data_IF_728268949733
#
_entry.id   IF_728268949733
#
_cell.length_a   1.000
_cell.length_b   1.000
_cell.length_c   1.000
_cell.angle_alpha   90.00
_cell.angle_beta   90.00
_cell.angle_gamma   90.00
#
_symmetry.space_group_name_H-M   'P 1'
#
loop_
_entity.id
_entity.type
_entity.pdbx_description
1 polymer ?
#
# COMPACT_ATOMS: atom_id res chain seq x y z
N UNK A 1 -13.16 -15.78 42.39
CA UNK A 1 -12.01 -15.13 42.01
C UNK A 1 -13.31 -13.86 40.68
N UNK A 2 -13.86 -14.32 40.34
CA UNK A 2 -14.82 -13.69 38.99
C UNK A 2 -15.77 -12.52 39.51
N UNK A 3 -16.54 -12.74 40.85
CA UNK A 3 -17.38 -12.09 41.75
C UNK A 3 -16.91 -10.92 42.27
N UNK A 4 -15.26 -11.34 42.94
CA UNK A 4 -14.64 -10.20 43.39
C UNK A 4 -13.77 -9.08 42.28
N UNK A 5 -13.92 -10.11 41.12
CA UNK A 5 -13.06 -8.95 39.99
C UNK A 5 -14.43 -8.46 39.56
N UNK A 6 -15.59 -9.11 39.42
CA UNK A 6 -16.90 -8.32 38.88
C UNK A 6 -16.72 -6.73 39.71
N UNK A 7 -16.56 -6.60 40.68
CA UNK A 7 -16.99 -5.50 41.83
C UNK A 7 -15.56 -4.51 41.69
N UNK A 8 -14.56 -4.69 41.26
CA UNK A 8 -13.59 -4.08 41.10
C UNK A 8 -13.62 -2.90 40.04
N UNK A 9 -13.20 -1.57 40.03
CA UNK A 9 -13.28 -0.35 39.35
C UNK A 9 -13.29 -0.82 37.98
N UNK A 10 -13.89 -0.21 36.79
CA UNK A 10 -13.36 -0.81 35.11
C UNK A 10 -11.95 -0.77 35.15
N UNK A 11 -11.87 1.29 35.19
CA UNK A 11 -10.37 1.94 35.55
C UNK A 11 -9.21 0.91 35.95
N UNK A 12 -9.53 0.97 36.95
CA UNK A 12 -8.15 -0.83 37.07
C UNK A 12 -7.93 -2.12 36.35
N UNK A 13 -9.21 -2.12 35.70
CA UNK A 13 -9.13 -2.95 34.46
C UNK A 13 -8.51 -2.22 32.76
N UNK A 14 -8.93 -1.39 32.64
CA UNK A 14 -8.48 -0.17 31.32
C UNK A 14 -6.89 -0.41 32.08
N UNK A 15 -6.63 0.19 32.93
CA UNK A 15 -4.80 0.43 33.54
C UNK A 15 -4.38 -1.19 32.98
N UNK A 16 -4.79 -2.61 33.70
CA UNK A 16 -4.58 -3.52 33.16
C UNK A 16 -4.51 -4.02 31.43
N UNK A 17 -5.88 -4.01 31.00
CA UNK A 17 -5.91 -3.56 29.26
C UNK A 17 -4.51 -3.06 28.97
N UNK A 18 -4.40 -1.96 29.19
CA UNK A 18 -3.70 -1.24 28.88
C UNK A 18 -1.96 -1.20 28.70
N UNK A 19 -1.76 -1.83 29.99
CA UNK A 19 -0.26 -2.98 30.19
C UNK A 19 0.00 -4.00 29.46
N UNK A 20 -1.34 -4.44 28.93
CA UNK A 20 -1.30 -6.14 28.60
C UNK A 20 -0.77 -5.71 27.08
N UNK A 21 -1.49 -4.21 26.20
CA UNK A 21 -1.03 -3.84 25.09
C UNK A 21 0.39 -3.35 24.65
N UNK A 22 0.34 -2.41 26.05
CA UNK A 22 1.94 -2.15 25.98
C UNK A 22 3.33 -3.53 25.76
N UNK A 23 2.73 -4.59 26.99
CA UNK A 23 3.92 -5.63 26.61
C UNK A 23 3.58 -6.58 25.44
N UNK A 24 2.81 -6.06 24.69
CA UNK A 24 2.59 -6.77 23.25
C UNK A 24 2.68 -5.99 22.36
N UNK A 25 3.99 -4.96 22.49
CA UNK A 25 4.42 -3.98 21.57
C UNK A 25 3.52 -3.66 20.24
N UNK A 26 2.53 -2.96 21.23
CA UNK A 26 1.49 -2.31 20.37
C UNK A 26 1.52 -0.82 20.10
N UNK A 27 1.12 -0.24 18.69
CA UNK A 27 1.72 1.18 18.49
C UNK A 27 1.12 1.76 19.91
N UNK A 28 1.64 2.95 20.40
CA UNK A 28 1.29 3.49 21.67
C UNK A 28 0.01 4.52 21.06
N UNK A 29 0.66 5.00 19.87
CA UNK A 29 -1.13 5.84 19.37
C UNK A 29 -2.41 4.75 19.24
N UNK A 30 -2.26 3.52 18.85
CA UNK A 30 -3.47 2.23 18.34
C UNK A 30 -3.82 2.15 20.19
N UNK A 31 -3.42 2.32 20.93
CA UNK A 31 -3.38 2.08 22.55
C UNK A 31 -4.19 3.02 22.90
N UNK A 32 -3.42 4.59 22.68
CA UNK A 32 -4.34 5.79 23.20
C UNK A 32 -5.17 5.68 22.67
N UNK A 33 -5.39 5.31 21.27
CA UNK A 33 -6.88 5.65 20.77
C UNK A 33 -8.10 4.36 21.13
N UNK A 34 -7.75 3.22 21.33
CA UNK A 34 -8.82 2.16 21.88
C UNK A 34 -9.17 2.40 23.20
N UNK A 35 -7.74 2.74 24.16
CA UNK A 35 -7.98 3.10 25.71
C UNK A 35 -9.57 4.26 25.48
N UNK A 36 -9.12 5.57 24.68
CA UNK A 36 -9.95 6.95 24.93
C UNK A 36 -11.32 6.28 24.12
N UNK A 37 -11.48 5.43 23.16
CA UNK A 37 -12.72 5.03 22.84
C UNK A 37 -13.25 4.21 23.53
N UNK A 38 -13.08 3.60 24.78
CA UNK A 38 -14.22 2.54 25.90
C UNK A 38 -13.97 3.82 26.54
N UNK A 39 -12.96 4.39 27.57
CA UNK A 39 -13.18 5.11 28.11
C UNK A 39 -14.80 6.45 27.86
N UNK A 40 -14.60 6.89 26.65
CA UNK A 40 -15.77 7.02 26.03
C UNK A 40 -17.18 6.75 26.25
N UNK A 41 -17.15 5.13 25.73
CA UNK A 41 -18.52 4.64 25.93
C UNK A 41 -18.60 4.64 27.74
N UNK A 42 -17.36 4.31 28.71
CA UNK A 42 -17.50 3.89 29.51
C UNK A 42 -18.43 5.03 30.34
N UNK A 43 -17.90 6.73 30.18
CA UNK A 43 -18.48 7.72 30.84
C UNK A 43 -19.79 7.95 30.28
N UNK A 44 -20.06 7.67 28.89
CA UNK A 44 -21.25 7.73 28.36
C UNK A 44 -22.33 6.82 29.06
N UNK A 45 -22.34 6.01 29.43
CA UNK A 45 -23.07 4.98 30.07
C UNK A 45 -22.79 4.70 32.07
N UNK A 46 -22.09 6.00 32.30
CA UNK A 46 -21.86 5.46 34.16
C UNK A 46 -20.78 4.17 34.71
N UNK A 47 -20.46 3.35 33.64
CA UNK A 47 -19.58 2.10 34.10
C UNK A 47 -18.64 2.49 35.21
N UNK A 48 -19.20 1.89 36.48
CA UNK A 48 -18.51 1.66 37.42
C UNK A 48 -17.27 0.81 37.72
N UNK A 49 -17.77 -1.05 37.35
CA UNK A 49 -17.66 -1.77 37.65
C UNK A 49 -17.71 -2.30 35.86
N UNK A 50 -16.52 -3.93 35.77
CA UNK A 50 -16.74 -4.45 34.81
C UNK A 50 -18.44 -5.29 34.26
N UNK A 51 -18.73 -5.57 35.76
CA UNK A 51 -20.18 -5.94 36.24
C UNK A 51 -21.31 -4.75 35.63
N UNK A 52 -20.75 -3.74 35.36
CA UNK A 52 -21.98 -2.48 34.15
C UNK A 52 -21.91 -2.69 33.20
N UNK A 53 -21.20 -3.68 32.40
CA UNK A 53 -20.82 -3.30 30.73
C UNK A 53 -22.65 -4.45 30.37
N UNK A 54 -23.17 -3.20 29.51
CA UNK A 54 -24.06 -4.45 29.06
C UNK A 54 -24.11 -3.79 27.67
N UNK A 55 -24.83 -4.75 26.66
CA UNK A 55 -24.64 -4.26 25.04
C UNK A 55 -25.30 -3.25 24.48
N UNK A 56 -26.48 -2.86 25.27
CA UNK A 56 -27.57 -2.12 25.09
C UNK A 56 -27.14 -0.32 25.36
N UNK A 57 -25.92 -0.03 26.27
CA UNK A 57 -25.24 0.99 26.42
C UNK A 57 -24.55 1.09 24.92
N UNK A 58 -23.41 -0.04 24.94
CA UNK A 58 -22.63 0.24 23.81
C UNK A 58 -23.59 0.77 22.22
N UNK A 59 -24.87 0.06 21.90
CA UNK A 59 -26.01 0.26 21.05
C UNK A 59 -26.58 2.07 20.89
N UNK A 60 -26.51 2.42 22.25
CA UNK A 60 -26.87 3.76 22.65
C UNK A 60 -26.20 4.67 22.21
N UNK A 61 -24.92 4.44 23.07
CA UNK A 61 -23.66 5.40 22.53
C UNK A 61 -23.54 5.40 21.10
N UNK A 62 -23.48 4.36 20.57
CA UNK A 62 -23.09 4.57 18.70
C UNK A 62 -24.52 4.40 18.46
N UNK A 63 -25.80 4.56 18.35
CA UNK A 63 -26.69 6.22 18.18
C UNK A 63 -26.43 7.22 18.57
N UNK A 64 -25.93 8.00 19.47
CA UNK A 64 -25.46 9.25 19.80
C UNK A 64 -24.43 9.61 18.93
N UNK A 65 -23.30 8.22 18.68
CA UNK A 65 -22.02 9.11 17.64
C UNK A 65 -22.93 8.90 15.99
N UNK A 66 -24.18 8.57 15.72
CA UNK A 66 -24.54 8.46 14.63
C UNK A 66 -25.57 9.99 14.42
N UNK A 67 -26.20 10.73 15.53
CA UNK A 67 -26.53 11.54 15.74
C UNK A 67 -26.07 12.33 15.55
N UNK A 68 -24.50 12.66 15.71
CA UNK A 68 -23.36 13.54 15.69
C UNK A 68 -23.20 13.41 14.49
N UNK A 69 -23.31 12.52 13.44
CA UNK A 69 -22.78 12.77 12.12
C UNK A 69 -21.54 11.83 11.75
N UNK A 70 -21.25 10.36 13.15
CA UNK A 70 -19.88 9.82 12.65
C UNK A 70 -20.24 9.07 11.75
N UNK A 71 -19.26 8.66 10.90
CA UNK A 71 -19.47 7.76 10.09
C UNK A 71 -19.04 6.11 10.55
N UNK A 72 -19.87 5.18 9.69
CA UNK A 72 -19.92 3.94 10.25
C UNK A 72 -18.56 3.19 10.26
N UNK A 73 -17.45 3.70 10.00
CA UNK A 73 -16.44 3.32 9.92
C UNK A 73 -15.57 3.70 11.40
N UNK A 74 -16.09 5.17 12.07
CA UNK A 74 -15.83 5.52 13.32
C UNK A 74 -16.36 4.40 14.09
N UNK A 75 -17.67 4.70 14.00
CA UNK A 75 -18.94 3.92 15.07
C UNK A 75 -17.97 2.27 15.08
N UNK A 76 -18.02 1.85 14.34
CA UNK A 76 -17.18 0.50 14.31
C UNK A 76 -15.79 0.83 14.67
N UNK A 77 -14.90 1.49 15.16
CA UNK A 77 -14.21 1.55 15.89
C UNK A 77 -14.21 1.44 17.45
N UNK A 78 -15.35 2.28 17.67
CA UNK A 78 -15.47 2.39 19.26
C UNK A 78 -15.88 0.83 19.51
N UNK A 79 -16.93 0.51 18.93
CA UNK A 79 -17.81 -0.93 18.95
C UNK A 79 -16.44 -1.96 18.77
N UNK A 80 -15.72 -2.19 18.16
CA UNK A 80 -14.42 -2.96 18.15
C UNK A 80 -13.73 -2.46 19.26
N UNK A 81 -13.02 -1.80 20.14
CA UNK A 81 -12.48 -1.32 21.28
C UNK A 81 -13.01 -1.99 22.04
N UNK A 82 -14.17 -1.80 22.62
CA UNK A 82 -14.87 -2.49 23.69
C UNK A 82 -15.62 -3.85 23.78
N UNK A 83 -15.71 -4.32 22.59
CA UNK A 83 -15.51 -5.87 22.08
C UNK A 83 -14.25 -6.65 22.27
N UNK A 84 -13.33 -6.00 22.22
CA UNK A 84 -11.64 -6.40 22.32
C UNK A 84 -11.87 -6.25 24.34
N UNK A 85 -12.06 -5.42 24.63
CA UNK A 85 -11.99 -5.46 26.14
C UNK A 85 -12.38 -6.45 26.74
N UNK A 86 -13.86 -6.01 26.55
CA UNK A 86 -14.79 -7.60 27.04
C UNK A 86 -14.64 -9.22 26.83
N UNK A 87 -13.48 -9.01 25.42
CA UNK A 87 -13.30 -10.13 25.30
C UNK A 87 -12.24 -10.80 25.96
N UNK A 88 -11.01 -9.67 26.31
CA UNK A 88 -9.77 -9.81 27.11
C UNK A 88 -10.66 -10.42 28.28
N UNK A 89 -11.42 -9.13 29.03
CA UNK A 89 -11.39 -9.89 29.93
C UNK A 89 -12.43 -10.89 30.58
N UNK A 90 -13.06 -11.78 29.57
CA UNK A 90 -13.62 -13.59 29.58
C UNK A 90 -12.36 -13.83 29.58
N UNK A 91 -11.46 -13.55 28.69
CA UNK A 91 -10.38 -14.57 28.45
C UNK A 91 -9.46 -14.54 29.81
N UNK A 92 -9.45 -13.66 30.52
CA UNK A 92 -8.79 -13.68 31.62
C UNK A 92 -9.37 -14.30 33.31
N UNK A 93 -10.50 -14.64 32.84
CA UNK A 93 -11.57 -15.22 33.97
C UNK A 93 -11.90 -14.07 34.32
N UNK A 94 -11.80 -13.00 34.14
CA UNK A 94 -12.47 -11.69 35.05
C UNK A 94 -13.67 -11.31 34.78
N UNK A 95 -14.38 -11.76 33.69
CA UNK A 95 -15.75 -12.44 33.48
C UNK A 95 -16.46 -13.72 33.02
N UNK A 96 -17.70 -14.32 33.79
CA UNK A 96 -18.28 -15.54 33.30
C UNK A 96 -18.16 -15.67 31.51
N UNK A 97 -18.71 -14.66 30.90
CA UNK A 97 -19.05 -14.48 29.75
C UNK A 97 -18.66 -13.14 29.07
N UNK A 98 -18.39 -13.23 27.66
CA UNK A 98 -18.42 -11.39 27.13
C UNK A 98 -19.71 -11.44 26.73
N UNK A 99 -20.23 -10.22 27.65
CA UNK A 99 -21.57 -8.80 27.42
C UNK A 99 -21.55 -8.92 25.98
N UNK A 100 -20.77 -8.04 25.21
CA UNK A 100 -21.05 -8.01 24.07
C UNK A 100 -20.79 -9.41 22.88
N UNK A 101 -21.19 -10.21 23.21
CA UNK A 101 -21.14 -11.05 21.81
C UNK A 101 -21.95 -11.23 21.03
N UNK A 102 -22.99 -10.72 21.23
CA UNK A 102 -24.14 -11.02 20.60
C UNK A 102 -23.97 -9.39 20.09
N UNK A 103 -23.35 -7.93 19.79
CA UNK A 103 -23.07 -7.24 19.10
C UNK A 103 -22.43 -6.81 18.39
N UNK A 104 -23.41 -6.00 17.29
CA UNK A 104 -23.44 -6.66 15.75
C UNK A 104 -22.39 -5.12 15.36
N UNK A 105 -21.66 -5.16 14.59
CA UNK A 105 -20.53 -4.00 14.30
C UNK A 105 -21.80 -3.46 12.78
N UNK A 106 -21.88 -1.83 12.43
CA UNK A 106 -21.96 -0.99 11.34
C UNK A 106 -20.92 -1.50 10.02
N UNK A 107 -21.43 -1.89 8.86
CA UNK A 107 -20.65 -2.08 7.79
C UNK A 107 -20.34 -1.20 7.23
N UNK A 108 -18.74 -0.66 7.56
CA UNK A 108 -18.34 0.24 6.99
C UNK A 108 -18.50 0.70 5.38
N UNK A 109 -19.08 -0.26 4.63
CA UNK A 109 -18.61 -0.06 3.15
C UNK A 109 -19.96 0.44 2.53
N UNK A 110 -20.88 0.62 3.27
CA UNK A 110 -22.14 1.05 3.39
C UNK A 110 -22.32 2.64 3.28
N UNK A 111 -21.51 3.49 4.01
CA UNK A 111 -20.95 4.96 4.31
C UNK A 111 -19.81 5.43 3.89
N UNK A 112 -19.30 5.20 2.86
CA UNK A 112 -17.87 5.56 2.35
C UNK A 112 -17.69 7.15 2.16
N UNK A 113 -17.47 8.04 3.09
CA UNK A 113 -17.41 9.68 3.10
C UNK A 113 -16.24 9.87 2.56
N UNK A 114 -15.02 9.00 2.28
CA UNK A 114 -13.75 9.58 1.60
C UNK A 114 -13.29 8.46 0.42
N UNK A 115 -13.12 8.98 -0.32
CA UNK A 115 -12.98 7.77 -2.05
C UNK A 115 -11.83 9.06 -2.24
N UNK A 116 -10.53 8.40 -2.31
CA UNK A 116 -9.48 8.68 -2.82
C UNK A 116 -9.57 8.52 -4.60
N UNK A 117 -9.44 9.84 -5.54
CA UNK A 117 -9.43 9.46 -6.77
C UNK A 117 -7.34 9.53 -7.32
N UNK A 118 -7.26 8.93 -7.84
CA UNK A 118 -5.55 9.10 -8.63
C UNK A 118 -5.18 10.81 -9.07
N UNK A 119 -3.82 10.66 -9.25
CA UNK A 119 -3.83 12.07 -10.12
C UNK A 119 -3.75 11.76 -11.48
N UNK A 120 -3.83 12.68 -12.13
CA UNK A 120 -4.32 12.02 -13.90
C UNK A 120 -2.41 12.49 -14.34
N UNK A 121 -2.28 11.87 -15.51
CA UNK A 121 -0.58 12.11 -16.00
C UNK A 121 -0.93 13.61 -16.22
N UNK A 122 -1.03 14.47 -16.81
CA UNK A 122 -1.68 15.71 -17.08
C UNK A 122 -1.57 16.42 -15.69
N UNK A 123 -2.45 16.07 -14.69
CA UNK A 123 -2.81 16.65 -13.39
C UNK A 123 -1.00 16.87 -12.57
N UNK A 124 -0.29 15.73 -12.70
CA UNK A 124 0.92 15.57 -12.13
C UNK A 124 1.92 16.35 -12.93
N UNK A 125 1.66 16.96 -14.21
CA UNK A 125 2.26 17.81 -14.59
C UNK A 125 2.50 19.32 -14.40
N UNK A 126 1.53 19.04 -14.36
CA UNK A 126 0.58 21.21 -13.35
C UNK A 126 0.80 21.13 -12.19
N UNK A 127 0.83 19.60 -11.53
CA UNK A 127 1.60 19.73 -10.16
C UNK A 127 2.84 20.00 -9.81
N UNK A 128 3.95 18.97 -10.87
CA UNK A 128 5.16 18.96 -10.88
C UNK A 128 5.93 20.44 -11.30
N UNK A 129 5.09 21.33 -12.02
CA UNK A 129 5.53 22.55 -12.76
C UNK A 129 5.20 23.71 -11.34
N UNK A 130 4.10 23.85 -10.99
CA UNK A 130 3.67 24.34 -10.15
C UNK A 130 4.48 24.71 -8.85
N UNK A 131 4.79 23.42 -8.44
CA UNK A 131 5.39 23.46 -7.44
C UNK A 131 6.87 23.04 -7.01
N UNK A 132 7.43 23.14 -8.36
CA UNK A 132 8.98 23.17 -8.57
C UNK A 132 9.61 24.47 -8.26
N UNK A 133 9.08 25.91 -8.89
CA UNK A 133 9.69 27.23 -8.40
C UNK A 133 8.75 27.81 -7.53
N UNK A 134 8.22 26.87 -6.91
CA UNK A 134 7.48 27.55 -5.57
C UNK A 134 8.24 28.23 -3.88
N UNK A 135 7.83 28.88 -3.29
CA UNK A 135 8.42 29.16 -2.44
C UNK A 135 8.69 27.67 -1.51
N UNK A 136 9.64 27.90 -0.23
CA UNK A 136 9.82 27.27 0.80
C UNK A 136 8.33 27.19 1.75
N UNK A 137 7.05 26.04 1.46
CA UNK A 137 6.37 25.53 2.33
C UNK A 137 6.60 24.33 3.44
N UNK A 138 6.06 24.47 4.17
CA UNK A 138 6.35 23.33 5.73
C UNK A 138 8.16 22.94 5.22
N UNK A 139 8.53 23.96 5.58
CA UNK A 139 10.32 23.47 5.87
C UNK A 139 10.60 22.90 4.40
N UNK A 140 10.09 22.51 3.42
CA UNK A 140 10.07 21.98 2.15
C UNK A 140 10.28 22.97 1.09
N UNK A 141 11.26 22.98 0.09
CA UNK A 141 11.69 23.75 -0.89
C UNK A 141 10.30 23.38 -1.88
N UNK A 142 10.47 24.25 -3.21
CA UNK A 142 9.14 23.59 -4.35
C UNK A 142 10.03 22.08 -4.73
N UNK A 143 11.14 22.18 -4.96
CA UNK A 143 11.91 20.86 -5.59
C UNK A 143 11.87 19.59 -4.86
N UNK A 144 12.55 19.76 -3.54
CA UNK A 144 12.22 18.83 -2.93
C UNK A 144 10.79 18.31 -2.55
N UNK A 145 9.48 19.18 -2.46
CA UNK A 145 8.31 18.61 -2.29
C UNK A 145 8.29 18.03 -4.21
N UNK A 146 8.62 18.52 -5.06
CA UNK A 146 8.87 17.67 -6.21
C UNK A 146 8.84 15.95 -6.43
N UNK A 147 10.18 15.87 -5.42
CA UNK A 147 10.72 14.88 -5.25
C UNK A 147 10.42 13.70 -4.66
N UNK A 148 9.68 14.88 -3.09
CA UNK A 148 9.44 13.69 -2.59
C UNK A 148 7.96 13.28 -3.04
N UNK A 149 7.02 14.03 -3.89
CA UNK A 149 5.82 13.15 -4.60
C UNK A 149 6.40 12.65 -5.50
N UNK A 150 6.74 12.83 -6.29
CA UNK A 150 7.80 11.98 -7.16
C UNK A 150 8.37 10.03 -6.67
N UNK A 151 9.04 10.69 -5.84
CA UNK A 151 9.20 9.07 -5.25
C UNK A 151 7.98 8.48 -4.23
N UNK A 152 6.84 9.31 -3.44
CA UNK A 152 5.67 8.45 -3.48
C UNK A 152 5.34 8.21 -4.51
N UNK A 153 5.19 8.45 -5.78
CA UNK A 153 4.13 7.85 -7.26
C UNK A 153 4.82 7.05 -7.33
N UNK A 154 6.44 6.92 -7.58
CA UNK A 154 7.21 5.69 -8.40
C UNK A 154 7.15 4.27 -7.27
N UNK A 155 6.98 5.08 -5.80
CA UNK A 155 7.34 3.78 -4.54
C UNK A 155 6.18 3.26 -4.00
N UNK A 156 5.18 3.92 -4.36
CA UNK A 156 3.68 3.88 -3.60
C UNK A 156 4.17 3.70 -1.74
N UNK A 157 5.21 4.24 -1.66
CA UNK A 157 5.35 4.52 0.04
C UNK A 157 4.25 4.86 0.89
N UNK A 158 3.79 4.88 1.95
CA UNK A 158 3.42 5.56 3.16
C UNK A 158 3.87 7.09 3.70
N UNK A 159 3.47 7.86 3.66
CA UNK A 159 3.83 9.15 4.34
C UNK A 159 4.58 8.91 5.14
N UNK A 160 4.05 7.53 6.37
CA UNK A 160 5.36 7.53 7.67
C UNK A 160 6.50 6.97 7.03
N UNK A 161 6.28 5.90 6.00
CA UNK A 161 7.84 5.23 5.13
C UNK A 161 8.22 6.17 4.84
N UNK A 162 7.93 7.20 4.16
CA UNK A 162 8.95 8.57 3.53
C UNK A 162 9.47 9.03 4.59
N UNK A 163 8.54 9.60 5.42
CA UNK A 163 9.28 10.15 6.45
C UNK A 163 10.22 9.60 7.64
N UNK A 164 10.06 8.09 7.58
CA UNK A 164 10.95 7.37 8.18
C UNK A 164 12.31 6.77 7.47
N UNK A 165 12.33 7.21 6.21
CA UNK A 165 13.01 6.85 5.25
C UNK A 165 14.67 7.64 5.25
N UNK A 166 15.86 6.72 5.54
CA UNK A 166 17.29 7.37 5.80
C UNK A 166 17.73 7.13 4.82
N UNK A 167 18.84 8.12 4.11
CA UNK A 167 19.84 8.29 3.42
C UNK A 167 20.24 6.29 2.68
N UNK A 168 20.89 5.69 4.20
CA UNK A 168 21.22 4.44 4.07
C UNK A 168 20.38 3.51 3.63
N UNK A 169 18.51 3.68 3.32
CA UNK A 169 18.30 2.71 2.70
C UNK A 169 18.02 2.68 1.03
N UNK A 170 18.49 4.18 0.49
CA UNK A 170 19.08 4.32 -0.62
C UNK A 170 19.91 3.56 -1.60
N UNK A 171 19.33 2.84 -2.60
CA UNK A 171 20.49 2.29 -3.48
C UNK A 171 20.82 2.16 -4.67
N UNK A 172 20.89 3.48 -4.98
CA UNK A 172 20.88 4.67 -6.25
C UNK A 172 21.90 4.06 -7.18
N UNK A 173 23.18 3.84 -6.89
CA UNK A 173 23.86 3.36 -8.41
C UNK A 173 24.18 1.64 -9.02
N UNK A 174 23.26 1.14 -8.03
CA UNK A 174 22.02 -0.74 -8.67
C UNK A 174 22.22 -0.35 -10.17
N UNK A 175 22.32 -1.17 -11.16
CA UNK A 175 21.71 -1.22 -12.36
C UNK A 175 20.23 -1.60 -12.29
N UNK A 176 19.71 -1.50 -11.12
CA UNK A 176 18.52 -1.59 -11.13
C UNK A 176 17.94 -0.52 -9.71
N UNK A 177 18.25 0.67 -9.44
CA UNK A 177 17.95 1.61 -8.42
C UNK A 177 17.10 1.14 -7.56
N UNK A 178 16.73 0.86 -6.21
CA UNK A 178 15.83 0.86 -5.10
C UNK A 178 16.20 1.63 -4.00
N UNK A 179 14.94 1.87 -3.16
CA UNK A 179 14.87 2.06 -1.68
C UNK A 179 14.29 0.62 -1.06
N UNK A 180 14.79 0.90 0.32
CA UNK A 180 14.46 -0.44 0.86
C UNK A 180 14.03 0.33 1.89
N UNK A 181 12.57 -0.44 2.75
CA UNK A 181 11.64 -0.21 3.42
C UNK A 181 12.18 -1.37 4.74
N UNK A 182 12.75 -0.45 5.65
CA UNK A 182 12.73 -1.52 7.20
C UNK A 182 11.44 -1.98 7.53
N UNK A 183 11.25 -3.19 8.66
CA UNK A 183 10.55 -4.09 8.58
C UNK A 183 9.88 -3.18 10.10
N UNK A 184 10.29 -2.44 10.63
CA UNK A 184 9.98 -1.41 11.61
C UNK A 184 8.83 -0.76 11.14
N UNK A 185 9.17 0.29 10.26
CA UNK A 185 8.63 1.11 9.40
C UNK A 185 7.66 0.89 8.68
N UNK A 186 7.39 -0.49 8.23
CA UNK A 186 6.06 -0.92 7.48
C UNK A 186 5.06 -1.62 8.06
N UNK A 187 3.71 -1.22 7.92
CA UNK A 187 2.50 -1.56 8.42
C UNK A 187 2.84 -3.40 8.48
N UNK A 188 3.44 -3.72 7.71
CA UNK A 188 3.59 -5.41 7.73
C UNK A 188 4.78 -6.36 8.31
N UNK A 189 5.13 -5.15 8.97
CA UNK A 189 6.76 -5.55 9.44
C UNK A 189 7.60 -6.09 8.28
N UNK A 190 7.61 -6.25 7.21
CA UNK A 190 8.02 -6.99 6.18
C UNK A 190 9.42 -6.21 5.75
N UNK A 191 10.22 -6.37 5.16
CA UNK A 191 11.31 -5.22 4.63
C UNK A 191 11.04 -5.17 2.95
N UNK A 192 10.96 -4.88 2.35
CA UNK A 192 10.38 -4.38 1.09
C UNK A 192 11.83 -3.52 0.27
N UNK A 193 12.35 -3.78 -0.91
CA UNK A 193 12.62 -3.39 -1.98
C UNK A 193 11.50 -2.39 -3.06
N UNK A 194 12.00 -0.96 -2.86
CA UNK A 194 10.92 -0.47 -4.06
C UNK A 194 11.79 0.14 -5.33
N UNK A 195 11.87 -0.41 -6.59
CA UNK A 195 12.15 -0.05 -7.02
C UNK A 195 12.08 1.19 -7.99
N UNK A 196 13.13 2.38 -8.25
CA UNK A 196 13.06 3.27 -8.85
C UNK A 196 13.28 3.80 -10.02
N UNK A 197 13.55 4.63 -11.03
CA UNK A 197 13.53 4.90 -12.40
C UNK A 197 14.99 5.55 -12.52
N UNK A 198 16.03 5.21 -12.95
CA UNK A 198 17.06 5.85 -13.26
C UNK A 198 17.30 7.43 -12.62
N UNK A 199 16.27 8.18 -13.57
CA UNK A 199 16.19 9.50 -13.68
C UNK A 199 15.62 10.10 -12.04
N UNK A 200 14.65 9.14 -11.52
CA UNK A 200 14.78 9.56 -10.25
C UNK A 200 15.25 9.41 -9.31
N UNK A 201 16.66 8.07 -9.33
CA UNK A 201 17.35 8.15 -8.29
C UNK A 201 18.87 8.84 -8.48
N UNK A 202 18.81 9.71 -10.15
CA UNK A 202 19.77 10.47 -10.34
C UNK A 202 19.30 12.09 -9.62
N UNK A 203 17.97 12.03 -9.50
CA UNK A 203 17.62 13.29 -8.38
C UNK A 203 17.60 12.92 -7.33
N UNK A 204 17.57 11.88 -6.51
CA UNK A 204 17.67 11.58 -4.87
C UNK A 204 18.95 11.34 -4.90
N UNK A 205 20.10 11.10 -5.69
CA UNK A 205 21.20 10.96 -5.24
C UNK A 205 21.87 12.28 -4.69
N UNK A 206 21.71 13.08 -6.19
CA UNK A 206 21.98 14.77 -5.86
C UNK A 206 21.64 15.39 -4.37
N UNK A 207 20.04 15.29 -4.00
CA UNK A 207 19.39 15.97 -2.89
C UNK A 207 20.03 14.94 -1.77
N UNK A 208 19.92 13.51 -1.64
CA UNK A 208 20.88 13.21 -0.72
C UNK A 208 22.72 13.11 -0.48
N UNK A 209 23.41 13.78 -1.21
CA UNK A 209 24.78 13.74 -1.71
C UNK A 209 25.49 14.18 -0.10
N UNK A 210 24.90 15.27 0.36
CA UNK A 210 25.53 16.01 1.64
C UNK A 210 24.74 15.30 2.93
N UNK A 211 24.25 14.38 3.10
CA UNK A 211 23.61 14.07 4.26
C UNK A 211 24.01 12.64 4.17
N UNK A 212 23.94 12.34 5.76
CA UNK A 212 24.43 11.55 6.59
C UNK A 212 24.10 10.06 6.58
N UNK A 213 24.75 9.03 6.93
CA UNK A 213 23.65 8.01 6.32
C UNK A 213 22.19 7.55 6.99
N UNK A 214 22.38 8.03 8.21
CA UNK A 214 21.14 7.97 9.22
C UNK A 214 20.00 9.03 8.84
N UNK A 215 20.86 10.35 8.44
CA UNK A 215 19.77 11.61 8.27
C UNK A 215 18.59 10.96 7.08
N UNK A 216 17.28 11.46 7.59
CA UNK A 216 16.15 11.52 6.48
C UNK A 216 16.14 12.44 5.38
N UNK A 217 16.10 11.37 4.51
CA UNK A 217 15.62 11.90 2.98
C UNK A 217 15.05 13.40 2.54
N UNK A 218 13.70 13.19 3.69
CA UNK A 218 12.91 14.33 3.44
C UNK A 218 12.74 15.12 4.87
N UNK A 219 12.74 15.86 4.99
CA UNK A 219 12.06 16.88 6.17
C UNK A 219 11.24 17.21 6.45
N UNK A 220 9.88 15.70 6.33
CA UNK A 220 8.27 15.92 6.37
C UNK A 220 8.34 16.56 7.06
N UNK A 221 7.08 17.44 7.15
CA UNK A 221 6.54 18.47 8.46
C UNK A 221 5.37 17.30 9.02
N UNK A 222 4.87 17.67 10.33
CA UNK A 222 4.03 16.82 10.82
C UNK A 222 3.04 16.35 10.16
N UNK A 223 2.61 15.06 10.83
CA UNK A 223 1.29 14.06 10.14
C UNK A 223 0.31 14.54 9.44
N UNK A 224 -0.16 15.19 10.14
CA UNK A 224 -1.55 16.50 9.66
C UNK A 224 -0.96 17.96 8.72
N UNK A 225 0.27 18.11 9.16
CA UNK A 225 0.43 19.00 8.04
C UNK A 225 0.61 18.62 6.42
N UNK A 226 1.39 17.04 6.26
CA UNK A 226 1.31 17.12 5.10
C UNK A 226 0.28 16.87 3.93
N UNK A 227 -1.03 17.03 4.58
CA UNK A 227 -2.31 16.89 3.22
C UNK A 227 -2.15 18.09 3.33
N UNK A 228 -2.19 18.93 4.13
CA UNK A 228 -2.03 20.42 3.91
C UNK A 228 -0.93 21.19 2.78
N UNK A 229 -0.05 20.65 3.10
CA UNK A 229 0.90 21.11 1.85
C UNK A 229 0.83 20.58 0.98
N UNK A 230 0.01 19.07 0.22
CA UNK A 230 0.42 18.68 -0.67
C UNK A 230 -1.48 19.40 -1.65
N UNK A 231 -2.11 19.99 -0.57
CA UNK A 231 -3.36 20.26 -1.36
C UNK A 231 -3.29 22.18 -1.52
N UNK A 232 -2.29 22.78 -0.78
CA UNK A 232 -1.68 24.00 -1.00
C UNK A 232 -0.91 23.84 -2.25
N UNK A 233 -0.46 22.70 -2.97
CA UNK A 233 0.85 22.51 -3.89
C UNK A 233 -0.56 22.51 -4.86
N UNK A 234 -1.38 21.48 -5.09
CA UNK A 234 -2.85 21.39 -6.22
C UNK A 234 -3.35 22.56 -6.34
N UNK A 235 -3.36 23.16 -5.45
CA UNK A 235 -4.50 24.41 -5.64
C UNK A 235 -3.73 25.56 -5.84
N UNK A 236 -2.34 25.53 -6.09
CA UNK A 236 -1.29 26.43 -6.99
C UNK A 236 -1.26 26.14 -8.68
N UNK A 237 -1.52 24.85 -8.71
CA UNK A 237 -0.82 24.38 -9.93
C UNK A 237 -2.79 24.32 -10.32
N UNK A 238 -3.83 24.42 -9.99
CA UNK A 238 -5.12 24.81 -10.62
C UNK A 238 -5.25 26.41 -10.82
N UNK A 239 -4.58 27.22 -9.77
CA UNK A 239 -4.51 28.87 -10.41
C UNK A 239 -3.77 28.78 -11.80
N UNK A 240 -2.82 28.53 -11.42
CA UNK A 240 -1.92 28.45 -12.71
C UNK A 240 -2.50 27.86 -14.12
N UNK A 241 -3.19 26.87 -14.08
CA UNK A 241 -4.10 26.21 -15.05
C UNK A 241 -5.12 26.72 -15.29
N UNK A 242 -5.87 27.56 -14.49
CA UNK A 242 -6.76 28.09 -15.06
C UNK A 242 -6.41 30.06 -15.62
N UNK A 243 -5.47 30.25 -14.92
CA UNK A 243 -5.24 31.48 -15.60
C UNK A 243 -3.90 31.36 -16.55
N UNK A 244 -3.76 30.19 -17.47
CA UNK A 244 -3.22 29.98 -18.85
C UNK A 244 -4.11 30.28 -19.67
N UNK A 245 -5.41 29.86 -19.38
CA UNK A 245 -6.39 31.03 -20.84
C UNK A 245 -7.13 31.85 -19.92
N UNK A 246 -6.41 32.79 -19.59
CA UNK A 246 -7.24 34.07 -19.06
C UNK A 246 -7.96 34.91 -19.84
N UNK A 247 -7.23 34.85 -20.99
CA UNK A 247 -7.46 35.88 -22.47
C UNK A 247 -8.56 35.25 -22.87
N UNK A 248 -8.62 34.01 -22.57
CA UNK A 248 -10.34 33.04 -23.73
C UNK A 248 -11.26 33.07 -22.64
N UNK A 249 -12.70 34.14 -22.38
CA UNK A 249 -13.48 33.72 -21.08
C UNK A 249 -14.17 32.63 -21.20
N UNK A 250 -14.40 31.60 -22.67
CA UNK A 250 -15.13 30.70 -22.50
C UNK A 250 -14.16 29.67 -22.41
N UNK A 251 -13.02 29.26 -22.34
CA UNK A 251 -11.98 28.52 -21.85
C UNK A 251 -11.34 28.64 -20.61
N UNK A 252 -12.01 29.82 -20.43
CA UNK A 252 -11.58 30.30 -18.29
C UNK A 252 -12.40 29.62 -17.67
N UNK A 253 -13.89 29.99 -18.15
CA UNK A 253 -15.07 29.49 -17.68
C UNK A 253 -14.90 28.08 -17.79
N UNK A 254 -14.77 27.13 -18.51
CA UNK A 254 -14.85 26.07 -18.58
C UNK A 254 -14.11 25.52 -17.58
N UNK A 255 -12.80 25.96 -17.50
CA UNK A 255 -11.41 25.50 -16.43
C UNK A 255 -12.20 25.66 -15.15
N UNK A 256 -12.73 26.82 -14.66
CA UNK A 256 -12.94 26.98 -13.50
C UNK A 256 -14.19 25.97 -12.84
N UNK A 257 -15.23 25.53 -13.78
CA UNK A 257 -15.86 24.42 -13.91
C UNK A 257 -15.53 23.02 -13.60
N UNK A 258 -14.31 22.73 -13.96
CA UNK A 258 -14.05 21.72 -14.38
C UNK A 258 -13.26 20.73 -12.91
N UNK A 259 -13.86 19.82 -13.12
CA UNK A 259 -13.01 18.83 -11.38
C UNK A 259 -11.53 18.71 -11.29
N UNK A 260 -10.49 18.76 -13.17
CA UNK A 260 -9.41 19.06 -13.20
C UNK A 260 -8.48 19.81 -12.03
N UNK A 261 -7.58 19.36 -10.98
CA UNK A 261 -6.85 19.80 -10.12
C UNK A 261 -7.55 20.03 -9.01
N UNK A 262 -8.84 19.68 -8.81
CA UNK A 262 -9.67 19.93 -7.72
C UNK A 262 -9.17 18.79 -6.77
N UNK A 263 -9.41 19.79 -5.14
CA UNK A 263 -8.90 18.86 -3.90
C UNK A 263 -10.27 17.87 -4.02
N UNK A 264 -11.27 18.21 -4.87
CA UNK A 264 -12.62 17.76 -4.34
C UNK A 264 -13.06 17.77 -5.47
N UNK A 265 -13.12 16.43 -6.34
CA UNK A 265 -15.07 16.86 -7.47
C UNK A 265 -15.95 15.95 -7.12
N UNK A 266 -17.01 16.67 -8.25
CA UNK A 266 -18.19 16.52 -7.84
C UNK A 266 -18.84 15.05 -7.66
N UNK A 267 -18.04 13.95 -7.82
CA UNK A 267 -17.79 12.56 -7.21
C UNK A 267 -17.61 12.34 -5.24
N UNK A 268 -17.10 13.81 -5.18
CA UNK A 268 -17.03 13.61 -3.63
C UNK A 268 -15.42 13.23 -3.41
N UNK A 269 -14.49 12.46 -4.49
CA UNK A 269 -13.57 12.05 -4.09
C UNK A 269 -12.55 13.37 -3.90
N UNK A 270 -11.36 12.70 -3.25
CA UNK A 270 -10.21 13.57 -2.54
C UNK A 270 -8.85 13.67 -3.32
N UNK A 271 -8.21 14.70 -3.66
CA UNK A 271 -6.54 14.50 -3.49
C UNK A 271 -6.19 14.87 -2.43
N UNK A 272 -5.26 13.88 -1.49
CA UNK A 272 -4.77 14.05 -0.49
C UNK A 272 -3.69 13.56 -0.69
N UNK A 273 -2.36 13.76 0.43
CA UNK A 273 -1.14 13.09 -0.06
C UNK A 273 -1.32 11.42 -0.38
N UNK A 274 -1.96 11.16 0.34
CA UNK A 274 -2.24 9.35 -0.01
C UNK A 274 -3.14 9.10 -1.13
N UNK A 275 -3.25 10.42 -1.94
CA UNK A 275 -3.93 9.81 -3.52
C UNK A 275 -2.17 9.67 -4.12
N UNK A 276 -0.91 10.24 -3.84
CA UNK A 276 0.12 9.81 -4.97
C UNK A 276 0.38 8.26 -4.52
N UNK A 277 -0.14 8.03 -3.75
CA UNK A 277 0.18 6.26 -3.52
C UNK A 277 -0.98 5.28 -4.30
N UNK A 278 -2.05 6.30 -4.52
CA UNK A 278 -3.66 5.63 -4.96
C UNK A 278 -2.70 5.70 -6.97
N UNK A 279 -1.95 6.61 -6.91
CA UNK A 279 -1.87 6.82 -8.37
C UNK A 279 -1.08 6.10 -9.06
N UNK A 280 0.53 5.35 -7.42
CA UNK A 280 0.94 4.24 -7.94
C UNK A 280 0.60 3.15 -8.60
N UNK A 281 -0.21 2.87 -8.03
CA UNK A 281 -1.31 1.51 -8.02
C UNK A 281 -1.84 1.42 -9.42
N UNK A 282 -2.38 2.54 -9.61
CA UNK A 282 -3.44 3.05 -10.77
C UNK A 282 -2.71 3.09 -12.47
N UNK A 283 -2.18 4.16 -11.90
CA UNK A 283 -0.64 3.84 -12.93
C UNK A 283 0.13 2.57 -13.35
N UNK A 284 0.23 1.61 -12.27
CA UNK A 284 1.18 0.40 -12.59
C UNK A 284 -0.33 -0.32 -13.21
N UNK A 285 -1.26 -0.16 -13.02
CA UNK A 285 -2.47 -0.96 -13.30
C UNK A 285 -2.94 -0.83 -14.74
N UNK A 286 -2.66 0.49 -15.07
CA UNK A 286 -3.10 1.05 -16.63
C UNK A 286 -2.10 0.89 -17.43
N UNK A 287 -0.64 0.41 -17.16
CA UNK A 287 0.09 0.44 -17.96
C UNK A 287 0.20 -1.28 -18.37
N UNK A 288 -0.81 -2.30 -17.91
CA UNK A 288 -0.87 -3.55 -18.06
C UNK A 288 -0.33 -4.37 -16.83
N UNK A 289 0.67 -3.85 -16.24
CA UNK A 289 1.25 -4.64 -14.98
C UNK A 289 0.34 -5.65 -14.51
N UNK A 290 1.16 -6.95 -14.34
CA UNK A 290 0.03 -8.06 -13.61
C UNK A 290 0.06 -7.71 -12.74
N UNK A 291 -1.04 -8.39 -11.67
CA UNK A 291 -2.06 -8.12 -10.92
C UNK A 291 -1.21 -7.91 -9.57
N UNK A 292 -0.27 -9.27 -9.72
CA UNK A 292 0.76 -9.44 -8.68
C UNK A 292 1.79 -8.89 -8.47
N UNK A 293 2.15 -8.42 -9.40
CA UNK A 293 3.17 -6.99 -9.69
C UNK A 293 2.74 -5.79 -8.72
N UNK A 294 1.11 -5.68 -9.34
CA UNK A 294 1.22 -4.15 -8.32
C UNK A 294 0.76 -4.65 -7.02
N UNK A 295 -0.03 -5.67 -6.79
CA UNK A 295 0.22 -6.07 -5.20
C UNK A 295 1.56 -6.09 -4.37
N UNK A 296 2.71 -6.52 -4.92
CA UNK A 296 4.15 -6.45 -4.30
C UNK A 296 4.64 -4.90 -4.68
N UNK A 297 4.48 -4.29 -5.42
CA UNK A 297 4.88 -2.49 -5.19
C UNK A 297 3.90 -2.22 -4.66
N UNK A 298 2.71 -2.09 -4.26
CA UNK A 298 1.77 -1.13 -3.42
C UNK A 298 1.95 -2.09 -2.36
N UNK A 299 2.99 -3.49 -1.83
CA UNK A 299 2.61 -4.38 -0.60
C UNK A 299 1.16 -4.48 0.49
N UNK A 300 0.55 -4.60 -0.80
CA UNK A 300 -0.91 -4.69 -0.18
C UNK A 300 -0.64 -7.00 0.51
N UNK A 301 -1.49 -6.75 1.27
CA UNK A 301 -1.55 -8.14 2.38
C UNK A 301 -2.27 -9.11 1.55
N UNK A 302 -3.24 -9.03 0.66
CA UNK A 302 -3.75 -9.65 -0.15
C UNK A 302 -4.06 -9.29 -2.00
N UNK A 303 -4.42 -9.79 -2.72
CA UNK A 303 -4.83 -9.67 -4.01
C UNK A 303 -5.91 -8.87 -4.06
N UNK A 304 -7.07 -9.45 -3.69
CA UNK A 304 -8.01 -9.28 -3.59
C UNK A 304 -7.91 -7.44 -3.12
N UNK A 305 -7.23 -6.95 -2.09
CA UNK A 305 -7.35 -5.37 -1.75
C UNK A 305 -6.47 -4.89 -2.59
N UNK A 306 -5.60 -5.65 -3.80
CA UNK A 306 -5.32 -4.84 -5.41
C UNK A 306 -6.43 -4.94 -5.90
N UNK A 307 -7.19 -6.14 -6.58
CA UNK A 307 -8.56 -6.01 -7.27
C UNK A 307 -9.43 -5.26 -7.48
N UNK A 308 -9.92 -5.28 -5.53
CA UNK A 308 -11.23 -4.40 -5.57
C UNK A 308 -10.75 -2.72 -5.39
N UNK A 309 -9.45 -2.49 -5.59
CA UNK A 309 -8.94 -0.87 -5.15
C UNK A 309 -8.67 -0.73 -7.03
N UNK A 310 -7.75 -1.71 -8.29
CA UNK A 310 -7.29 -1.16 -9.28
C UNK A 310 -8.24 -2.04 -10.18
N UNK A 311 -9.01 -3.26 -10.10
CA UNK A 311 -9.43 -4.18 -10.72
C UNK A 311 -9.94 -4.01 -12.17
N UNK A 312 -11.16 -2.48 -11.97
CA UNK A 312 -11.60 -1.40 -13.05
C UNK A 312 -10.66 -1.13 -13.88
N UNK A 313 -9.04 -0.92 -14.08
CA UNK A 313 -8.48 -0.05 -14.28
C UNK A 313 -7.22 -1.01 -15.34
N UNK A 314 -7.27 -2.86 -15.14
CA UNK A 314 -6.84 -3.00 -15.73
C UNK A 314 -7.32 -3.27 -17.38
N UNK A 315 -6.23 -3.13 -18.00
CA UNK A 315 -7.30 -3.53 -19.58
C UNK A 315 -7.28 -4.80 -19.30
N UNK A 316 -9.07 -5.01 -20.38
CA UNK A 316 -9.30 -6.24 -20.27
C UNK A 316 -8.73 -6.78 -21.45
N UNK A 317 -8.20 -8.19 -20.99
CA UNK A 317 -7.33 -9.16 -21.49
C UNK A 317 -7.81 -10.62 -22.39
N UNK A 318 -9.12 -9.90 -21.88
CA UNK A 318 -10.08 -11.37 -22.03
C UNK A 318 -9.93 -12.06 -23.78
N UNK A 319 -10.33 -10.96 -24.38
CA UNK A 319 -10.38 -11.24 -26.19
C UNK A 319 -9.19 -11.60 -26.71
N UNK A 320 -7.92 -10.88 -25.97
CA UNK A 320 -6.51 -11.11 -26.68
C UNK A 320 -6.13 -12.46 -25.42
N UNK A 321 -6.50 -12.59 -24.82
CA UNK A 321 -6.40 -14.04 -23.90
C UNK A 321 -6.96 -15.11 -24.72
N UNK A 322 -7.99 -15.33 -25.07
CA UNK A 322 -8.58 -16.09 -25.58
C UNK A 322 -8.04 -16.48 -27.27
N UNK A 323 -7.89 -14.86 -27.98
CA UNK A 323 -7.20 -15.32 -28.98
C UNK A 323 -5.88 -15.98 -29.10
N UNK A 324 -4.91 -15.72 -27.76
CA UNK A 324 -3.65 -16.51 -27.78
C UNK A 324 -4.04 -18.11 -27.44
N UNK A 325 -5.26 -18.79 -27.46
CA UNK A 325 -5.32 -20.11 -27.23
C UNK A 325 -5.20 -20.90 -28.73
N UNK A 326 -4.44 -21.76 -28.33
CA UNK A 326 -3.94 -22.86 -29.86
C UNK A 326 -4.87 -23.05 -30.52
N UNK A 327 -4.65 -23.20 -32.04
CA UNK A 327 -6.05 -23.69 -32.62
C UNK A 327 -6.55 -24.95 -32.31
N UNK A 328 -7.51 -25.07 -32.21
CA UNK A 328 -8.13 -26.54 -31.10
C UNK A 328 -8.71 -27.21 -32.15
N UNK A 329 -9.66 -26.23 -32.99
CA UNK A 329 -10.27 -26.89 -34.21
C UNK A 329 -9.68 -26.97 -35.49
N UNK A 330 -8.77 -27.95 -35.90
CA UNK A 330 -8.18 -28.16 -37.18
C UNK A 330 -8.69 -27.35 -38.30
N UNK A 331 -8.92 -26.93 -39.29
CA UNK A 331 -9.38 -26.36 -40.52
C UNK A 331 -10.03 -27.50 -41.04
N UNK A 332 -11.14 -27.27 -41.68
CA UNK A 332 -12.49 -27.91 -42.38
C UNK A 332 -11.61 -29.30 -43.16
N UNK A 333 -10.37 -28.39 -43.73
CA UNK A 333 -9.55 -29.64 -44.64
C UNK A 333 -8.83 -30.42 -44.04
N UNK A 334 -8.12 -30.23 -43.28
CA UNK A 334 -7.43 -31.47 -42.52
C UNK A 334 -7.95 -32.18 -41.65
N UNK A 335 -9.72 -31.78 -41.31
CA UNK A 335 -10.46 -32.95 -40.51
C UNK A 335 -10.79 -34.25 -41.96
N UNK A 336 -10.31 -33.72 -43.18
CA UNK A 336 -10.90 -34.92 -44.48
C UNK A 336 -9.68 -35.78 -44.14
N UNK A 337 -7.98 -35.30 -44.35
CA UNK A 337 -7.40 -35.95 -44.26
C UNK A 337 -6.70 -36.94 -42.78
N UNK A 338 -6.92 -36.83 -41.86
CA UNK A 338 -6.79 -37.08 -40.50
C UNK A 338 -7.32 -38.79 -40.80
N UNK A 339 -7.03 -39.60 -41.70
CA UNK A 339 -7.36 -40.96 -41.73
C UNK A 339 -6.04 -41.93 -41.49
N UNK A 340 -4.93 -41.23 -41.35
CA UNK A 340 -3.56 -42.30 -40.68
C UNK A 340 -3.26 -42.08 -39.57
N UNK A 341 -3.07 -42.60 -38.78
CA UNK A 341 -2.78 -43.31 -37.87
C UNK A 341 -1.24 -42.98 -36.80
N UNK A 342 -0.48 -42.42 -37.33
CA UNK A 342 0.69 -42.20 -37.21
C UNK A 342 1.83 -40.59 -36.86
N UNK A 343 0.88 -39.44 -37.46
CA UNK A 343 1.71 -38.52 -37.04
C UNK A 343 0.96 -37.46 -35.58
N UNK A 344 -0.03 -37.49 -35.43
CA UNK A 344 -0.29 -37.20 -33.99
C UNK A 344 -0.08 -37.01 -32.86
N UNK A 345 0.15 -38.62 -32.68
CA UNK A 345 1.04 -39.22 -31.63
C UNK A 345 2.28 -38.58 -30.80
N UNK A 346 3.43 -38.43 -31.71
CA UNK A 346 4.52 -37.64 -32.02
C UNK A 346 4.53 -36.16 -31.14
N UNK A 347 3.53 -35.61 -32.20
CA UNK A 347 3.32 -34.32 -31.56
C UNK A 347 3.10 -33.96 -30.18
N UNK A 348 2.03 -34.50 -29.77
CA UNK A 348 1.60 -35.03 -28.37
C UNK A 348 2.41 -35.23 -27.28
N UNK A 349 3.40 -36.29 -27.63
CA UNK A 349 3.87 -36.49 -26.57
C UNK A 349 5.68 -35.52 -26.51
N UNK A 350 5.64 -35.08 -27.55
CA UNK A 350 6.59 -33.68 -27.66
C UNK A 350 6.53 -32.66 -26.78
N UNK A 351 4.60 -32.08 -26.82
CA UNK A 351 4.93 -31.36 -26.20
C UNK A 351 4.43 -31.61 -23.95
N UNK A 352 3.84 -32.92 -24.17
CA UNK A 352 4.12 -33.40 -22.78
C UNK A 352 5.49 -33.43 -21.94
N UNK A 353 6.45 -33.97 -22.71
CA UNK A 353 7.85 -34.30 -22.54
C UNK A 353 8.42 -32.52 -22.30
N UNK A 354 8.25 -31.30 -23.03
CA UNK A 354 8.37 -30.32 -22.33
C UNK A 354 7.53 -29.36 -21.57
N UNK A 355 6.77 -30.08 -21.12
CA UNK A 355 6.14 -30.42 -19.82
C UNK A 355 6.46 -30.95 -18.57
N UNK A 356 6.87 -32.08 -18.64
CA UNK A 356 7.63 -32.70 -17.82
C UNK A 356 8.97 -32.44 -17.58
N UNK A 357 9.33 -31.29 -18.23
CA UNK A 357 10.92 -30.89 -18.05
C UNK A 357 11.54 -29.44 -16.96
N UNK A 358 10.45 -29.01 -15.88
CA UNK A 358 9.98 -28.08 -15.44
C UNK A 358 10.02 -28.72 -14.27
N UNK A 359 11.55 -28.72 -13.31
CA UNK A 359 11.48 -29.43 -11.52
C UNK A 359 10.68 -28.91 -10.62
N UNK A 360 9.69 -29.60 -10.55
CA UNK A 360 8.50 -28.90 -9.32
C UNK A 360 9.51 -28.84 -8.38
N UNK A 361 9.32 -27.72 -7.85
CA UNK A 361 9.68 -27.54 -6.27
C UNK A 361 9.16 -28.20 -5.57
N UNK A 362 9.58 -29.00 -4.98
CA UNK A 362 9.13 -29.71 -3.73
C UNK A 362 8.80 -29.13 -2.59
N UNK A 363 6.86 -29.21 -2.33
CA UNK A 363 6.40 -28.86 -1.17
C UNK A 363 6.71 -30.15 0.12
N UNK A 364 7.74 -30.24 1.11
CA UNK A 364 7.34 -30.90 1.92
C UNK A 364 6.73 -30.98 2.60
N UNK A 365 5.86 -32.09 2.07
CA UNK A 365 4.61 -32.87 3.63
C UNK A 365 5.38 -33.44 4.53
N UNK A 366 4.82 -32.72 5.97
CA UNK A 366 4.82 -33.40 7.27
C UNK A 366 4.35 -34.73 7.04
N UNK A 367 4.72 -35.76 7.56
CA UNK A 367 4.57 -37.15 8.42
C UNK A 367 5.76 -38.29 8.31
N UNK A 368 6.17 -38.17 9.87
CA UNK A 368 5.79 -39.12 10.87
C UNK A 368 6.34 -38.36 12.40
N UNK A 369 5.80 -38.77 13.20
CA UNK A 369 6.04 -38.86 14.93
C UNK A 369 6.62 -40.15 14.98
N UNK A 370 7.77 -40.79 15.20
CA UNK A 370 8.26 -41.72 16.20
C UNK A 370 8.96 -41.11 17.39
N UNK A 371 9.06 -41.73 18.53
CA UNK A 371 9.65 -41.45 19.53
C UNK A 371 10.77 -42.55 20.02
N UNK A 372 11.74 -42.12 19.98
CA UNK A 372 12.50 -42.16 21.03
C UNK A 372 14.14 -42.78 21.25
N UNK A 373 14.90 -43.00 22.31
CA UNK A 373 15.42 -41.78 23.52
C UNK A 373 16.87 -41.96 23.46
N UNK A 374 17.79 -40.66 23.96
CA UNK A 374 18.75 -40.95 24.71
C UNK A 374 19.50 -40.42 23.65
N UNK A 375 20.82 -39.21 24.44
CA UNK A 375 22.23 -39.33 24.83
C UNK A 375 23.69 -38.23 23.83
N UNK A 376 23.61 -37.69 24.29
CA UNK A 376 24.49 -37.10 24.32
C UNK A 376 25.49 -35.45 24.20
N UNK A 377 25.67 -34.93 24.91
CA UNK A 377 26.01 -33.68 25.10
C UNK A 377 27.57 -33.86 24.39
N UNK A 378 28.07 -33.09 23.57
CA UNK A 378 29.95 -32.16 23.26
C UNK A 378 29.95 -31.39 23.09
N UNK A 379 30.70 -30.57 23.56
CA UNK A 379 30.71 -28.62 23.53
C UNK A 379 31.82 -28.67 22.49
N UNK A 380 31.72 -27.36 21.94
CA UNK A 380 32.99 -26.25 21.50
C UNK A 380 33.54 -26.67 20.45
N UNK A 381 33.93 -25.30 19.96
CA UNK A 381 35.30 -24.41 19.68
C UNK A 381 36.14 -25.26 18.22
N UNK A 382 35.69 -23.71 17.16
CA UNK A 382 36.69 -22.96 16.54
C UNK A 382 37.21 -23.80 15.27
N UNK A 383 37.65 -23.40 14.52
CA UNK A 383 38.50 -23.18 13.75
C UNK A 383 38.77 -21.72 12.48
N UNK A 384 39.64 -20.73 12.78
CA UNK A 384 39.88 -19.46 11.94
C UNK A 384 40.88 -19.71 10.87
N UNK A 385 40.78 -19.45 9.38
CA UNK A 385 42.54 -19.16 9.11
C UNK A 385 41.85 -19.71 7.38
N UNK A 386 41.30 -18.98 6.41
CA UNK A 386 42.32 -18.17 6.00
C UNK A 386 42.28 -17.34 4.74
N UNK A 387 42.22 -16.11 3.98
CA UNK A 387 42.92 -15.90 3.15
C UNK A 387 43.48 -16.25 1.95
N UNK A 388 43.04 -16.26 0.63
CA UNK A 388 44.37 -15.29 -0.55
C UNK A 388 43.76 -15.14 -1.59
N UNK A 389 43.81 -13.57 -1.67
CA UNK A 389 44.52 -12.66 -2.92
C UNK A 389 43.65 -13.13 -4.24
N UNK A 390 43.57 -11.75 -4.59
CA UNK A 390 43.13 -11.56 -6.18
C UNK A 390 44.54 -11.53 -6.92
N UNK A 391 44.55 -11.68 -8.21
CA UNK A 391 44.67 -10.17 -9.03
C UNK A 391 44.30 -10.30 -10.45
N UNK A 392 43.85 -9.07 -11.10
CA UNK A 392 44.08 -8.34 -11.40
C UNK A 392 43.85 -8.58 -12.91
N UNK A 393 43.18 -8.18 -14.22
CA UNK A 393 43.95 -6.74 -15.24
C UNK A 393 42.87 -7.43 -16.91
N UNK A 394 42.52 -5.92 -16.95
CA UNK A 394 42.76 -5.82 -18.59
C UNK A 394 41.50 -5.93 -19.43
N UNK A 395 40.88 -5.34 -19.97
CA UNK A 395 41.07 -4.33 -20.52
C UNK A 395 40.03 -3.64 -21.25
N UNK A 396 40.10 -2.14 -21.32
CA UNK A 396 39.12 -1.11 -22.24
C UNK A 396 39.11 -1.61 -23.57
N UNK A 397 37.98 -1.61 -23.85
CA UNK A 397 37.53 -1.17 -25.61
C UNK A 397 36.03 -0.09 -25.49
N UNK A 398 36.38 1.16 -25.84
CA UNK A 398 35.37 1.88 -26.27
C UNK A 398 35.13 1.70 -27.77
N UNK A 399 33.47 1.98 -27.80
CA UNK A 399 33.02 1.96 -28.84
C UNK A 399 31.49 3.16 -28.75
N UNK A 400 32.08 3.98 -29.46
CA UNK A 400 30.90 5.28 -29.38
C UNK A 400 30.38 4.27 -30.58
N UNK A 401 28.81 4.33 -30.46
CA UNK A 401 27.73 4.62 -31.40
C UNK A 401 26.55 5.67 -30.82
N UNK A 402 26.47 6.81 -31.85
CA UNK A 402 26.04 7.64 -32.38
C UNK A 402 24.40 7.63 -31.45
N UNK A 403 23.87 9.01 -30.89
CA UNK A 403 22.05 9.45 -30.55
C UNK A 403 21.26 9.13 -31.45
N UNK A 404 19.80 8.64 -30.87
CA UNK A 404 19.22 9.39 -32.06
C UNK A 404 17.83 8.29 -31.33
N UNK A 405 16.87 9.15 -30.85
CA UNK A 405 15.42 8.25 -30.95
C UNK A 405 14.85 8.89 -29.85
N UNK A 406 14.62 9.82 -29.47
CA UNK A 406 12.80 10.30 -28.27
C UNK A 406 12.14 9.52 -29.11
N UNK A 407 11.56 8.09 -27.66
CA UNK A 407 10.51 7.42 -28.01
C UNK A 407 9.24 8.37 -27.34
N UNK A 408 8.46 9.35 -28.00
CA UNK A 408 7.01 9.78 -27.62
C UNK A 408 6.26 8.71 -26.95
N UNK A 409 5.80 8.83 -26.01
CA UNK A 409 4.42 8.13 -25.01
C UNK A 409 3.47 7.40 -26.26
N UNK A 410 3.69 6.07 -26.01
CA UNK A 410 2.57 5.57 -27.09
C UNK A 410 0.93 6.47 -27.10
N UNK A 411 0.51 6.41 -28.12
CA UNK A 411 -1.00 7.30 -28.47
C UNK A 411 -1.86 6.45 -28.41
N UNK A 412 -2.30 5.15 -27.51
CA UNK A 412 -2.58 4.32 -27.00
C UNK A 412 -3.39 4.50 -25.62
N UNK A 413 -2.57 5.22 -24.78
CA UNK A 413 -2.62 5.97 -23.59
C UNK A 413 -3.94 7.13 -23.85
N UNK A 414 -3.22 7.67 -24.45
CA UNK A 414 -4.38 9.05 -24.84
C UNK A 414 -5.71 8.71 -25.31
N UNK A 415 -6.12 7.97 -26.13
CA UNK A 415 -7.53 7.63 -26.52
C UNK A 415 -8.28 7.19 -26.09
N UNK A 416 -7.72 6.31 -24.33
CA UNK A 416 -8.51 5.88 -23.65
C UNK A 416 -8.77 6.60 -22.41
N UNK A 417 -7.98 7.29 -22.22
CA UNK A 417 -8.28 8.37 -20.81
C UNK A 417 -9.62 8.78 -21.40
N UNK A 418 -9.41 9.81 -23.08
CA UNK A 418 -10.72 10.43 -23.42
C UNK A 418 -12.10 9.84 -23.70
N UNK A 419 -11.95 8.30 -23.62
CA UNK A 419 -13.28 7.62 -23.90
C UNK A 419 -14.07 7.85 -22.26
N UNK A 420 -13.35 7.75 -21.19
CA UNK A 420 -13.92 7.54 -20.04
C UNK A 420 -14.59 9.05 -19.36
N UNK A 421 -14.37 10.18 -20.19
CA UNK A 421 -14.21 11.63 -19.78
C UNK A 421 -15.21 12.42 -20.50
N UNK A 422 -16.02 11.47 -21.78
CA UNK A 422 -17.17 11.78 -22.61
C UNK A 422 -18.58 11.54 -22.18
#
# INVERSE_FOLDING_TARGET
EISRQSKRAVDLHLDDYESKMQAANRDPKHITTTIGYIKAIRDSSSWMTIGDIHVDDVIRYAGTLKQDGRSSRTIQAYMTAAKGFTRWLTRQGKLAADPLVSLNKPNPQADRRRERRMLLLEEWEWVRSATKDAEVNFGLSGTERVLLYATAIQTGLRSSELRALTRGQLFLDADLPFITCKAGSTKNRKMARQYVTQELAAQLEDHISRKAPKTPVFSMPRDYEVADMFRADVARARRMWIDAVKHDPEAFAKREQSDFLSDRNHEDQRLDFHCLRHTCGAWLAMTGAHPKAVQAVMRHSTITLTMDTYGHLFPGQEAETVARFPEMLGSPDEAAEATGTDGAAAECKQLCKQWERKPARSSATARDVKADPAGDVIDHKSLRGEALRNPMQRSAKKKQIASSGTRTPNPLIKSQLLCQLS
#
